data_IF_292577705267
#
_entry.id   IF_292577705267
#
_cell.length_a   1.000
_cell.length_b   1.000
_cell.length_c   1.000
_cell.angle_alpha   90.00
_cell.angle_beta   90.00
_cell.angle_gamma   90.00
#
_symmetry.space_group_name_H-M   'P 1'
#
loop_
_entity.id
_entity.type
_entity.pdbx_description
1 polymer ?
#
# COMPACT_ATOMS: atom_id res chain seq x y z
N UNK A 1 -20.99 -9.12 51.24
CA UNK A 1 -20.56 -8.35 49.86
C UNK A 1 -19.46 -8.75 49.20
N UNK A 2 -19.80 -9.35 47.54
CA UNK A 2 -18.46 -10.27 47.24
C UNK A 2 -18.90 -8.66 45.73
N UNK A 3 -18.08 -8.16 46.07
CA UNK A 3 -17.29 -7.27 44.68
C UNK A 3 -16.76 -8.14 43.55
N UNK A 4 -17.56 -8.01 42.68
CA UNK A 4 -17.45 -8.76 41.02
C UNK A 4 -15.91 -8.02 40.26
N UNK A 5 -15.46 -9.36 40.21
CA UNK A 5 -14.36 -8.79 38.95
C UNK A 5 -14.88 -8.75 37.55
N UNK A 6 -14.36 -7.64 37.02
CA UNK A 6 -14.72 -7.56 35.81
C UNK A 6 -13.77 -8.20 34.83
N UNK A 7 -14.44 -9.12 34.00
CA UNK A 7 -13.84 -9.97 32.95
C UNK A 7 -13.39 -9.00 31.91
N UNK A 8 -12.39 -9.36 31.22
CA UNK A 8 -11.12 -8.89 29.93
C UNK A 8 -11.99 -9.40 28.71
N UNK A 9 -12.34 -8.31 28.02
CA UNK A 9 -13.66 -8.13 26.60
C UNK A 9 -13.17 -9.34 26.06
N UNK A 10 -13.90 -10.13 25.40
CA UNK A 10 -13.64 -11.08 24.45
C UNK A 10 -12.92 -10.80 23.20
N UNK A 11 -11.92 -11.56 23.13
CA UNK A 11 -11.05 -11.30 21.85
C UNK A 11 -11.52 -11.64 20.37
N UNK A 12 -12.74 -12.23 20.86
CA UNK A 12 -13.58 -12.63 19.77
C UNK A 12 -14.09 -12.05 18.90
N UNK A 13 -14.71 -10.76 19.60
CA UNK A 13 -15.40 -9.75 19.05
C UNK A 13 -14.93 -8.43 18.03
N UNK A 14 -13.73 -8.48 18.36
CA UNK A 14 -12.85 -7.90 17.37
C UNK A 14 -12.29 -7.99 16.03
N UNK A 15 -12.09 -9.48 16.10
CA UNK A 15 -11.63 -10.09 14.76
C UNK A 15 -13.08 -10.65 13.62
N UNK A 16 -14.59 -10.95 14.37
CA UNK A 16 -15.38 -10.58 13.40
C UNK A 16 -15.93 -9.18 12.85
N UNK A 17 -15.45 -8.40 13.61
CA UNK A 17 -15.92 -6.32 13.19
C UNK A 17 -14.94 -6.43 11.94
N UNK A 18 -13.92 -7.08 12.39
CA UNK A 18 -12.50 -6.29 10.78
C UNK A 18 -12.97 -7.26 9.63
N UNK A 19 -13.33 -8.53 10.13
CA UNK A 19 -14.07 -9.08 8.56
C UNK A 19 -14.73 -8.79 8.12
N UNK A 20 -16.06 -8.33 8.51
CA UNK A 20 -16.93 -7.62 8.52
C UNK A 20 -17.28 -6.75 7.55
N UNK A 21 -16.23 -5.45 8.14
CA UNK A 21 -15.72 -4.26 7.30
C UNK A 21 -14.82 -4.47 6.14
N UNK A 22 -13.99 -5.44 6.75
CA UNK A 22 -13.11 -5.84 5.03
C UNK A 22 -14.24 -6.55 4.04
N UNK A 23 -15.09 -7.38 3.93
CA UNK A 23 -16.20 -8.25 3.44
C UNK A 23 -17.00 -7.04 2.96
N UNK A 24 -17.20 -5.47 3.46
CA UNK A 24 -18.45 -4.78 2.63
C UNK A 24 -17.52 -3.77 1.70
N UNK A 25 -16.06 -4.53 1.90
CA UNK A 25 -15.19 -3.12 0.67
C UNK A 25 -15.16 -4.26 -0.87
N UNK A 26 -15.80 -5.34 -0.51
CA UNK A 26 -15.50 -6.63 -1.73
C UNK A 26 -16.79 -6.60 -2.82
N UNK A 27 -16.83 -6.78 -4.06
CA UNK A 27 -17.84 -7.44 -4.76
C UNK A 27 -18.38 -8.37 -4.27
N UNK A 28 -20.19 -8.66 -4.06
CA UNK A 28 -20.75 -9.92 -4.12
C UNK A 28 -20.70 -10.49 -4.54
N UNK A 29 -20.12 -10.73 -5.75
CA UNK A 29 -19.71 -12.32 -6.99
C UNK A 29 -18.32 -12.22 -7.06
N UNK A 30 -18.08 -13.42 -7.42
CA UNK A 30 -16.51 -13.39 -8.09
C UNK A 30 -16.08 -12.94 -9.78
N UNK A 31 -17.06 -12.50 -10.31
CA UNK A 31 -17.32 -12.16 -11.52
C UNK A 31 -17.36 -10.69 -11.48
N UNK A 32 -17.64 -10.07 -10.91
CA UNK A 32 -17.80 -8.37 -10.16
C UNK A 32 -15.86 -8.51 -9.67
N UNK A 33 -15.61 -9.26 -8.91
CA UNK A 33 -14.03 -9.21 -9.11
C UNK A 33 -13.06 -9.52 -9.92
N UNK A 34 -13.50 -9.86 -11.00
CA UNK A 34 -12.60 -10.11 -12.37
C UNK A 34 -11.72 -9.10 -12.52
N UNK A 35 -10.16 -8.97 -12.80
CA UNK A 35 -9.52 -8.21 -13.63
C UNK A 35 -9.16 -8.41 -14.94
N UNK A 36 -9.22 -7.16 -15.93
CA UNK A 36 -9.72 -7.35 -17.35
C UNK A 36 -8.37 -6.82 -17.56
N UNK A 37 -7.31 -8.19 -18.15
CA UNK A 37 -5.95 -8.12 -18.36
C UNK A 37 -5.62 -8.03 -19.59
N UNK A 38 -5.00 -7.16 -20.26
CA UNK A 38 -4.24 -7.29 -21.54
C UNK A 38 -2.72 -8.29 -21.91
N UNK A 39 -2.65 -8.85 -22.94
CA UNK A 39 -2.08 -9.01 -23.59
C UNK A 39 -0.36 -9.68 -23.31
N UNK A 40 -0.33 -8.61 -22.48
CA UNK A 40 1.55 -9.05 -21.67
C UNK A 40 1.30 -9.67 -20.28
N UNK A 41 0.26 -10.03 -20.10
CA UNK A 41 0.03 -10.97 -18.92
C UNK A 41 0.01 -12.57 -19.28
N UNK A 42 0.41 -13.39 -18.98
CA UNK A 42 0.74 -14.67 -19.68
C UNK A 42 -0.91 -15.39 -19.02
N UNK A 43 -1.16 -16.28 -19.76
CA UNK A 43 -2.61 -16.93 -19.76
C UNK A 43 -2.58 -17.89 -18.30
N UNK A 44 -1.75 -18.63 -18.23
CA UNK A 44 -1.58 -19.10 -16.84
C UNK A 44 -1.76 -18.57 -15.70
N UNK A 45 -1.04 -17.23 -15.55
CA UNK A 45 -1.38 -16.55 -14.45
C UNK A 45 -2.77 -15.85 -14.33
N UNK A 46 -3.35 -15.77 -15.46
CA UNK A 46 -4.85 -15.10 -15.29
C UNK A 46 -5.60 -16.53 -15.00
N UNK A 47 -5.47 -17.51 -15.22
CA UNK A 47 -6.01 -18.15 -14.80
C UNK A 47 -5.88 -19.27 -13.10
N UNK A 48 -4.59 -18.59 -12.68
CA UNK A 48 -4.17 -18.54 -11.17
C UNK A 48 -4.70 -17.26 -10.44
N UNK A 49 -5.21 -16.25 -11.13
CA UNK A 49 -6.34 -15.58 -10.47
C UNK A 49 -7.41 -15.71 -10.59
N UNK A 50 -8.54 -16.14 -11.72
CA UNK A 50 -9.39 -17.00 -11.62
C UNK A 50 -9.66 -17.90 -10.39
N UNK A 51 -8.52 -18.71 -10.46
CA UNK A 51 -8.23 -19.84 -9.34
C UNK A 51 -8.46 -19.38 -8.03
N UNK A 52 -7.88 -18.29 -7.74
CA UNK A 52 -7.75 -17.69 -6.51
C UNK A 52 -8.81 -17.36 -5.94
N UNK A 53 -9.58 -16.47 -6.71
CA UNK A 53 -10.58 -15.86 -6.58
C UNK A 53 -11.83 -16.97 -6.54
N UNK A 54 -11.83 -17.89 -7.03
CA UNK A 54 -13.03 -18.97 -6.88
C UNK A 54 -12.63 -19.52 -5.41
N UNK A 55 -11.59 -19.75 -5.15
CA UNK A 55 -10.97 -20.56 -3.63
C UNK A 55 -11.30 -19.15 -2.47
N UNK A 56 -11.35 -17.93 -3.10
CA UNK A 56 -11.41 -16.88 -1.93
C UNK A 56 -13.31 -16.66 -1.67
N UNK A 57 -13.77 -17.23 -2.88
CA UNK A 57 -15.13 -17.37 -2.53
C UNK A 57 -15.79 -18.54 -2.07
N UNK A 58 -15.20 -19.48 -2.46
CA UNK A 58 -15.58 -20.62 -1.94
C UNK A 58 -15.27 -21.12 -0.50
N UNK A 59 -14.58 -19.78 0.33
CA UNK A 59 -14.27 -20.21 2.06
C UNK A 59 -13.04 -21.52 1.92
N UNK A 60 -12.09 -21.38 0.75
CA UNK A 60 -10.87 -22.26 0.94
C UNK A 60 -10.08 -21.22 0.63
N UNK A 61 -9.69 -20.96 2.37
CA UNK A 61 -8.79 -19.61 2.54
C UNK A 61 -7.15 -20.03 2.83
N UNK A 62 -7.11 -21.46 3.05
CA UNK A 62 -5.24 -21.66 3.07
C UNK A 62 -5.16 -22.09 1.52
N UNK A 63 -5.69 -22.45 0.24
CA UNK A 63 -5.23 -22.79 -0.75
C UNK A 63 -5.53 -21.32 -1.40
N UNK A 64 -6.48 -20.59 -1.01
CA UNK A 64 -6.76 -19.16 -1.84
C UNK A 64 -5.06 -18.31 -0.97
N UNK A 65 -4.54 -18.28 0.24
CA UNK A 65 -3.66 -18.31 0.19
C UNK A 65 -2.32 -18.17 0.02
N UNK A 66 -2.26 -19.27 -0.05
CA UNK A 66 -1.31 -20.23 -1.29
C UNK A 66 -1.13 -20.10 -2.83
N UNK A 67 -2.33 -19.88 -3.28
CA UNK A 67 -2.07 -19.43 -4.55
C UNK A 67 -1.96 -18.08 -4.56
N UNK A 68 -2.44 -17.16 -3.38
CA UNK A 68 -1.99 -15.62 -3.61
C UNK A 68 -0.76 -15.52 -3.58
N UNK A 69 0.02 -16.03 -3.11
CA UNK A 69 1.26 -16.29 -2.62
C UNK A 69 2.49 -16.68 -4.54
N UNK A 70 1.66 -17.83 -4.46
CA UNK A 70 2.19 -17.88 -5.80
C UNK A 70 2.42 -16.81 -7.08
N UNK A 71 1.00 -16.00 -6.72
CA UNK A 71 0.57 -15.02 -7.56
C UNK A 71 2.09 -13.94 -7.56
N UNK A 72 1.66 -13.72 -6.03
CA UNK A 72 2.97 -12.34 -5.62
C UNK A 72 4.36 -12.36 -5.75
N UNK A 73 4.84 -14.14 -5.83
CA UNK A 73 5.66 -14.20 -6.16
C UNK A 73 6.62 -14.05 -7.32
N UNK A 74 5.30 -14.64 -8.54
CA UNK A 74 5.50 -14.23 -10.14
C UNK A 74 5.49 -12.76 -10.33
N UNK A 75 4.52 -12.38 -9.55
CA UNK A 75 4.33 -10.32 -10.01
C UNK A 75 5.76 -9.58 -9.76
N UNK A 76 6.34 -10.33 -8.65
CA UNK A 76 7.54 -9.28 -8.16
C UNK A 76 8.21 -9.56 -8.92
N UNK A 77 8.63 -10.78 -9.59
CA UNK A 77 9.69 -11.53 -10.41
C UNK A 77 9.69 -10.34 -12.11
N UNK A 78 8.26 -10.21 -12.06
CA UNK A 78 7.97 -9.61 -13.47
C UNK A 78 8.34 -7.76 -13.40
N UNK A 79 7.86 -7.47 -12.05
CA UNK A 79 7.97 -5.98 -11.89
C UNK A 79 9.33 -5.50 -11.54
N UNK A 80 9.84 -6.83 -11.01
CA UNK A 80 12.07 -6.23 -10.88
C UNK A 80 12.60 -6.96 -12.53
N UNK A 81 11.94 -7.22 -13.54
CA UNK A 81 12.85 -7.60 -14.43
C UNK A 81 12.88 -6.76 -15.49
N UNK A 82 14.49 -6.79 -15.46
CA UNK A 82 14.83 -5.51 -16.32
C UNK A 82 14.48 -3.89 -16.14
N UNK A 83 14.33 -3.21 -17.59
CA UNK A 83 14.31 -1.31 -17.11
C UNK A 83 12.53 -1.26 -16.31
N UNK A 84 12.38 -0.55 -15.71
CA UNK A 84 11.04 -0.19 -15.34
C UNK A 84 9.99 0.05 -16.26
N UNK A 85 10.76 0.74 -16.97
CA UNK A 85 9.69 1.44 -18.46
C UNK A 85 8.86 0.55 -19.38
N UNK A 86 9.72 -0.54 -19.23
CA UNK A 86 9.26 -2.03 -20.32
C UNK A 86 8.47 -3.04 -19.37
N UNK A 87 8.35 -2.70 -18.31
CA UNK A 87 7.08 -3.60 -17.12
C UNK A 87 6.05 -3.24 -17.69
N UNK A 88 5.38 -4.11 -17.86
CA UNK A 88 3.41 -4.01 -18.45
C UNK A 88 2.75 -3.59 -17.53
N UNK A 89 2.31 -2.38 -17.36
CA UNK A 89 1.58 -1.85 -16.10
C UNK A 89 0.52 -2.82 -15.83
N UNK A 90 0.12 -3.90 -16.53
CA UNK A 90 -1.06 -4.93 -16.07
C UNK A 90 -0.07 -5.90 -14.80
N UNK A 91 0.69 -6.06 -14.71
CA UNK A 91 1.89 -6.53 -13.58
C UNK A 91 1.64 -6.38 -12.31
N UNK A 92 1.52 -4.60 -12.11
CA UNK A 92 1.20 -3.77 -11.29
C UNK A 92 -0.41 -4.21 -10.61
N UNK A 93 -1.21 -4.43 -11.83
CA UNK A 93 -2.81 -4.87 -11.34
C UNK A 93 -2.49 -6.69 -10.62
N UNK A 94 -2.04 -7.55 -11.43
CA UNK A 94 -1.33 -8.87 -10.91
C UNK A 94 -1.31 -8.59 -9.30
N UNK A 95 -0.03 -7.80 -9.16
CA UNK A 95 0.35 -7.22 -7.82
C UNK A 95 -0.41 -7.38 -6.47
N UNK A 96 -1.35 -5.80 -7.13
CA UNK A 96 -2.28 -5.49 -6.18
C UNK A 96 -3.33 -6.43 -5.60
N UNK A 97 -3.86 -7.25 -6.87
CA UNK A 97 -4.79 -7.88 -6.45
C UNK A 97 -4.40 -9.78 -5.63
N UNK A 98 -2.98 -10.07 -6.12
CA UNK A 98 -2.63 -11.01 -5.10
C UNK A 98 -2.45 -10.45 -3.69
N UNK A 99 -2.01 -8.73 -3.36
CA UNK A 99 -1.90 -8.34 -2.38
C UNK A 99 -3.18 -8.69 -1.06
N UNK A 100 -4.36 -7.99 -2.05
CA UNK A 100 -5.53 -8.07 -1.67
C UNK A 100 -6.12 -9.49 -1.00
N UNK A 101 -6.10 -10.39 -1.79
CA UNK A 101 -6.73 -11.70 -1.66
C UNK A 101 -5.75 -12.45 -0.38
N UNK A 102 -4.23 -11.72 -0.26
CA UNK A 102 -3.13 -12.28 0.64
C UNK A 102 -3.68 -11.96 2.07
N UNK A 103 -3.72 -10.42 2.07
CA UNK A 103 -4.13 -10.12 3.39
C UNK A 103 -5.60 -10.11 3.44
N UNK A 104 -6.67 -10.09 2.58
CA UNK A 104 -7.71 -10.49 3.58
C UNK A 104 -7.84 -11.98 3.79
N UNK A 105 -7.20 -13.20 3.56
CA UNK A 105 -6.90 -14.47 4.08
C UNK A 105 -6.38 -14.05 5.25
N UNK A 106 -5.25 -13.82 5.28
CA UNK A 106 -4.51 -13.38 7.07
C UNK A 106 -5.49 -12.89 7.75
N UNK A 107 -6.39 -12.01 7.37
CA UNK A 107 -7.64 -11.35 8.75
C UNK A 107 -8.35 -12.71 8.83
N UNK A 108 -8.53 -13.55 8.15
CA UNK A 108 -9.31 -15.11 8.62
C UNK A 108 -8.93 -15.64 9.53
N UNK A 109 -7.45 -16.01 8.89
CA UNK A 109 -6.71 -16.93 9.57
C UNK A 109 -7.10 -17.24 11.28
N UNK A 110 -6.69 -18.28 12.55
CA UNK A 110 -7.14 -18.71 13.37
C UNK A 110 -5.98 -17.24 14.48
N UNK A 111 -6.89 -16.53 15.07
CA UNK A 111 -6.69 -15.51 15.71
C UNK A 111 -4.64 -15.29 16.04
N UNK A 112 -4.06 -14.96 14.86
CA UNK A 112 -2.88 -14.69 15.32
C UNK A 112 -2.46 -13.10 16.12
N UNK A 113 -2.42 -13.04 17.38
CA UNK A 113 -2.21 -11.62 17.69
C UNK A 113 -1.48 -10.17 16.41
N UNK A 114 -0.62 -10.97 15.45
CA UNK A 114 -0.18 -10.18 14.36
C UNK A 114 -0.43 -10.09 12.88
N UNK A 115 -1.86 -10.97 12.76
CA UNK A 115 -2.76 -10.83 11.76
C UNK A 115 -2.79 -9.77 10.75
N UNK A 116 -3.60 -8.98 11.61
CA UNK A 116 -3.41 -7.53 11.18
C UNK A 116 -2.45 -6.56 10.41
N UNK A 117 -1.76 -7.00 11.33
CA UNK A 117 -0.01 -5.86 10.94
C UNK A 117 -0.01 -6.82 9.85
N UNK A 118 0.52 -7.87 9.99
CA UNK A 118 0.64 -8.69 8.54
C UNK A 118 -0.10 -8.23 7.48
N UNK A 119 -1.16 -8.57 7.60
CA UNK A 119 -2.47 -7.73 6.41
C UNK A 119 -1.80 -6.74 6.40
N UNK A 120 -1.53 -5.57 7.31
CA UNK A 120 -0.92 -4.21 6.69
C UNK A 120 -0.10 -3.73 5.97
N UNK A 121 0.78 -4.83 6.38
CA UNK A 121 2.24 -4.28 5.47
C UNK A 121 1.61 -5.15 3.79
N UNK A 122 1.02 -6.34 3.82
CA UNK A 122 0.83 -6.67 2.78
C UNK A 122 -0.39 -5.64 1.78
N UNK A 123 -0.89 -5.07 2.35
CA UNK A 123 -1.49 -3.94 1.63
C UNK A 123 -0.78 -2.68 1.53
N UNK A 124 0.28 -2.32 2.08
CA UNK A 124 1.26 -1.26 2.04
C UNK A 124 2.29 -1.86 0.97
N UNK A 125 2.73 -3.08 0.47
CA UNK A 125 3.86 -3.43 -0.01
C UNK A 125 2.78 -3.17 -1.73
N UNK A 126 1.49 -3.42 -1.60
CA UNK A 126 0.93 -3.35 -3.21
C UNK A 126 0.39 -1.68 -3.38
N UNK A 127 0.70 -0.77 -2.30
CA UNK A 127 0.13 0.64 -2.70
C UNK A 127 1.44 0.84 -3.13
N UNK A 128 2.54 0.23 -2.53
CA UNK A 128 3.69 0.67 -2.99
C UNK A 128 4.26 0.07 -4.59
N UNK A 129 4.26 -0.73 -4.76
CA UNK A 129 4.29 -1.24 -5.84
C UNK A 129 3.27 -1.80 -6.94
N UNK A 130 2.28 -2.13 -6.77
CA UNK A 130 0.75 -2.36 -7.35
C UNK A 130 0.67 -1.08 -8.20
N UNK A 131 -0.94 -1.11 -8.79
CA UNK A 131 -1.97 -0.08 -9.76
C UNK A 131 -2.74 -0.12 -8.41
N UNK A 132 -3.96 1.32 -8.75
CA UNK A 132 -4.76 0.81 -8.33
C UNK A 132 -6.25 -0.03 -8.85
N UNK A 133 -6.95 -0.43 -8.13
CA UNK A 133 -7.54 -1.70 -8.71
C UNK A 133 -8.98 -1.14 -7.67
N UNK A 134 -10.23 -1.41 -8.96
CA UNK A 134 -11.53 -1.66 -7.81
C UNK A 134 -11.62 -0.05 -7.01
N UNK A 135 -11.53 0.74 -7.21
CA UNK A 135 -11.59 2.25 -6.79
C UNK A 135 -10.72 2.49 -5.28
N UNK A 136 -9.37 2.07 -5.65
CA UNK A 136 -8.38 2.26 -4.69
C UNK A 136 -8.34 0.77 -3.49
N UNK A 137 -9.09 0.07 -3.82
CA UNK A 137 -9.72 -1.11 -2.54
C UNK A 137 -8.40 -1.43 -1.62
N UNK A 138 -7.13 -1.53 -1.73
CA UNK A 138 -6.43 -2.01 -0.84
C UNK A 138 -6.00 -0.60 -0.09
N UNK A 139 -6.12 0.80 -0.39
CA UNK A 139 -5.97 1.54 0.69
C UNK A 139 -7.17 1.86 1.39
N UNK A 140 -8.18 1.43 0.66
CA UNK A 140 -10.04 1.21 1.37
C UNK A 140 -9.51 0.06 2.95
N UNK A 141 -8.85 -1.13 2.70
CA UNK A 141 -8.27 -1.99 3.09
C UNK A 141 -7.39 -1.78 4.11
N UNK A 142 -6.52 -1.02 4.21
CA UNK A 142 -5.45 -0.67 4.82
C UNK A 142 -5.55 0.32 5.51
N UNK A 143 -7.09 1.51 5.17
CA UNK A 143 -7.46 2.64 6.44
C UNK A 143 -8.19 1.34 6.99
N UNK A 144 -8.85 0.54 7.23
CA UNK A 144 -9.78 -0.49 8.09
C UNK A 144 -8.72 -1.37 8.97
N UNK A 145 -7.44 -1.49 8.48
CA UNK A 145 -6.89 -2.24 9.64
C UNK A 145 -6.26 -1.79 10.33
N UNK A 146 -5.79 -0.41 9.69
CA UNK A 146 -4.93 0.91 10.56
C UNK A 146 -6.12 1.42 11.88
N UNK A 147 -7.75 1.24 11.18
CA UNK A 147 -8.47 1.28 12.79
C UNK A 147 -8.64 0.23 13.64
N UNK A 148 -8.25 -1.08 13.09
CA UNK A 148 -8.86 -1.92 14.05
C UNK A 148 -6.99 -2.44 14.85
N UNK A 149 -5.92 -1.62 14.36
CA UNK A 149 -4.53 -1.54 15.02
C UNK A 149 -5.25 -1.01 16.56
N UNK A 150 -4.38 -1.87 17.47
CA UNK A 150 -4.29 -1.56 18.86
C UNK A 150 -3.36 -0.40 18.83
N UNK A 151 -3.59 1.07 19.15
CA UNK A 151 -3.06 2.15 19.65
C UNK A 151 -1.25 2.04 20.04
N UNK A 152 -1.02 1.35 20.43
CA UNK A 152 0.17 0.66 21.27
C UNK A 152 1.25 0.25 20.17
N UNK A 153 1.25 0.53 18.88
CA UNK A 153 2.22 0.22 17.82
C UNK A 153 2.36 1.23 16.86
N UNK A 154 1.61 2.38 17.12
CA UNK A 154 1.93 3.83 16.26
C UNK A 154 3.30 4.03 16.93
N UNK A 155 4.68 3.93 16.41
CA UNK A 155 5.69 4.73 16.81
C UNK A 155 5.47 5.73 17.38
N UNK A 156 5.45 6.46 18.57
CA UNK A 156 5.02 7.69 18.97
C UNK A 156 6.06 8.99 18.06
N UNK A 157 5.26 9.44 17.72
CA UNK A 157 5.90 10.79 16.30
C UNK A 157 7.21 11.40 16.88
N UNK A 158 7.97 11.10 17.48
CA UNK A 158 9.06 11.18 17.47
C UNK A 158 9.05 13.36 17.13
N UNK A 159 8.44 13.97 17.91
CA UNK A 159 8.73 15.82 17.42
C UNK A 159 9.70 15.81 17.18
N UNK A 160 11.41 15.49 17.02
CA UNK A 160 12.21 16.03 16.90
C UNK A 160 12.91 14.91 15.65
N UNK A 161 12.26 14.29 14.89
CA UNK A 161 12.53 13.67 13.58
C UNK A 161 11.47 14.13 13.05
N UNK A 162 10.10 14.81 13.15
CA UNK A 162 9.62 16.14 11.83
C UNK A 162 10.65 17.01 11.10
N UNK A 163 10.94 16.78 9.80
CA UNK A 163 11.74 17.54 8.78
C UNK A 163 10.69 19.05 9.28
N UNK A 164 11.49 20.45 9.32
CA UNK A 164 11.03 21.37 9.36
C UNK A 164 10.17 21.32 8.27
N UNK A 165 8.57 21.88 8.95
CA UNK A 165 7.85 22.30 7.55
C UNK A 165 8.65 23.33 6.77
N UNK A 166 8.65 23.66 5.46
CA UNK A 166 9.24 24.82 5.10
C UNK A 166 8.38 25.88 4.96
N UNK A 167 8.98 27.28 5.88
CA UNK A 167 8.13 28.14 6.60
C UNK A 167 7.36 28.84 5.12
N UNK A 168 8.10 28.74 4.18
CA UNK A 168 7.78 29.35 2.81
C UNK A 168 7.04 28.65 1.59
N UNK A 169 6.33 28.19 1.06
CA UNK A 169 5.24 28.28 -0.06
C UNK A 169 6.13 28.56 -0.64
N UNK A 170 7.05 27.44 -1.39
CA UNK A 170 7.72 27.96 -3.11
C UNK A 170 7.42 28.62 -4.17
N UNK A 171 5.62 27.94 -4.74
CA UNK A 171 4.88 28.28 -5.19
C UNK A 171 4.02 29.85 -5.33
N UNK A 172 4.10 29.48 -4.04
CA UNK A 172 3.06 30.86 -3.88
C UNK A 172 4.08 31.32 -2.42
N UNK A 173 4.94 32.36 -2.41
CA UNK A 173 5.80 32.72 -1.33
C UNK A 173 5.25 34.23 -0.67
N UNK A 174 5.30 34.17 0.23
CA UNK A 174 4.38 34.98 1.13
C UNK A 174 5.38 35.57 1.36
N UNK A 175 5.65 37.53 0.11
CA UNK A 175 6.82 37.79 0.25
C UNK A 175 6.88 39.09 1.25
N UNK A 176 5.78 39.20 2.11
CA UNK A 176 5.57 40.25 3.06
C UNK A 176 6.76 39.53 4.47
N UNK A 177 6.16 38.23 4.61
CA UNK A 177 6.66 37.51 5.57
C UNK A 177 8.22 36.96 5.21
N UNK A 178 8.43 36.75 3.69
CA UNK A 178 9.46 36.54 3.69
C UNK A 178 10.43 37.42 2.19
N UNK A 179 10.34 38.17 2.59
CA UNK A 179 11.01 39.42 1.55
C UNK A 179 11.95 38.88 0.58
N UNK A 180 13.12 38.26 1.33
CA UNK A 180 14.40 37.81 1.02
C UNK A 180 14.37 36.31 0.21
N UNK A 181 13.11 35.90 0.03
CA UNK A 181 12.90 34.87 -1.20
C UNK A 181 13.01 34.82 -2.12
N UNK A 182 12.36 36.23 -2.70
CA UNK A 182 12.83 36.92 -4.50
C UNK A 182 14.12 36.48 -4.68
N UNK A 183 15.18 37.15 -3.68
CA UNK A 183 16.91 37.37 -4.14
C UNK A 183 17.70 35.79 -3.65
N UNK A 184 16.64 34.46 -3.48
CA UNK A 184 17.58 33.42 -3.18
C UNK A 184 17.63 32.61 -4.31
N UNK A 185 18.93 32.80 -4.82
CA UNK A 185 19.25 31.67 -6.13
C UNK A 185 19.12 30.08 -6.30
N UNK A 186 18.58 29.99 -7.28
CA UNK A 186 17.80 28.18 -6.93
C UNK A 186 18.35 27.56 -8.42
N UNK A 187 18.30 26.13 -8.03
CA UNK A 187 18.42 25.30 -9.81
C UNK A 187 16.73 24.83 -9.63
N UNK A 188 16.19 24.69 -11.00
CA UNK A 188 15.31 24.28 -10.81
C UNK A 188 15.34 22.68 -12.23
N UNK A 189 14.70 21.98 -12.16
CA UNK A 189 14.54 21.07 -13.40
C UNK A 189 13.26 20.29 -13.50
N UNK A 190 13.21 19.25 -14.64
CA UNK A 190 11.50 18.69 -14.64
C UNK A 190 12.52 17.64 -14.31
N UNK A 191 12.33 16.36 -13.95
CA UNK A 191 13.15 15.14 -13.80
C UNK A 191 12.04 14.40 -14.52
N UNK A 192 12.69 13.63 -15.88
CA UNK A 192 11.75 12.68 -16.06
C UNK A 192 12.11 10.95 -16.09
N UNK A 193 11.56 9.61 -16.60
CA UNK A 193 11.42 8.63 -16.54
C UNK A 193 12.90 8.02 -16.64
N UNK A 194 13.82 7.23 -15.76
CA UNK A 194 15.03 6.97 -16.09
C UNK A 194 16.02 7.88 -15.29
N UNK A 195 15.62 9.67 -15.44
CA UNK A 195 16.74 10.24 -15.40
C UNK A 195 17.16 10.18 -13.86
N UNK A 196 18.46 10.71 -13.52
CA UNK A 196 19.25 10.51 -12.20
C UNK A 196 19.42 12.05 -11.19
N UNK A 197 18.60 12.29 -10.06
CA UNK A 197 19.50 13.99 -9.96
C UNK A 197 19.64 13.54 -8.75
N UNK A 198 21.22 14.13 -8.57
CA UNK A 198 22.37 14.11 -7.53
C UNK A 198 21.72 15.47 -6.30
N UNK A 199 21.18 15.24 -5.88
CA UNK A 199 21.09 16.46 -4.35
C UNK A 199 22.17 16.44 -3.25
N UNK A 200 23.06 17.11 -3.57
CA UNK A 200 24.31 17.02 -2.44
C UNK A 200 23.38 17.14 -1.12
N UNK A 201 24.76 16.82 0.03
CA UNK A 201 24.49 16.60 1.69
C UNK A 201 24.14 18.09 1.71
N UNK A 202 22.90 18.64 2.82
CA UNK A 202 22.39 19.80 3.21
C UNK A 202 21.85 21.10 2.29
N UNK A 203 21.77 20.42 0.76
CA UNK A 203 20.88 21.38 -0.12
C UNK A 203 19.18 21.11 -0.21
N UNK A 204 18.38 22.10 -0.02
CA UNK A 204 17.36 22.20 0.36
C UNK A 204 16.59 21.79 -1.33
N UNK A 205 15.57 21.18 -0.92
CA UNK A 205 14.90 20.60 -2.48
C UNK A 205 13.78 20.63 -1.91
N UNK A 206 12.71 21.31 -3.27
CA UNK A 206 11.19 21.17 -3.28
C UNK A 206 10.92 20.27 -4.55
N UNK A 207 9.72 19.28 -4.23
CA UNK A 207 9.21 18.39 -5.35
C UNK A 207 8.07 18.27 -5.29
N UNK A 208 7.54 18.79 -7.14
CA UNK A 208 6.12 18.50 -7.39
C UNK A 208 5.83 17.36 -8.45
N UNK A 209 4.79 16.66 -7.92
CA UNK A 209 4.80 15.57 -9.27
C UNK A 209 3.73 17.12 -9.96
N UNK A 210 4.37 16.20 -11.96
CA UNK A 210 3.44 16.72 -12.17
C UNK A 210 2.25 16.10 -12.78
N UNK A 211 2.70 14.56 -12.69
CA UNK A 211 1.73 13.71 -13.11
C UNK A 211 1.43 12.46 -12.38
N UNK A 212 1.21 11.12 -12.39
CA UNK A 212 1.01 10.20 -11.36
C UNK A 212 2.88 9.87 -11.65
N UNK A 213 3.24 9.84 -10.19
CA UNK A 213 4.63 9.77 -10.40
C UNK A 213 4.78 8.51 -8.97
N UNK A 214 6.50 7.90 -9.39
CA UNK A 214 7.14 7.55 -8.68
C UNK A 214 8.46 7.56 -9.01
N UNK A 215 9.15 7.85 -7.56
CA UNK A 215 10.77 8.02 -7.49
C UNK A 215 11.50 6.94 -6.38
N UNK A 216 12.45 6.80 -6.92
CA UNK A 216 13.48 6.10 -5.74
C UNK A 216 14.62 7.04 -4.86
N UNK A 217 14.93 7.34 -3.49
CA UNK A 217 15.83 7.70 -3.38
C UNK A 217 16.85 6.84 -2.46
N UNK A 218 18.04 7.08 -3.34
CA UNK A 218 19.56 6.31 -2.07
C UNK A 218 20.18 7.34 -1.04
N UNK A 219 20.42 7.15 -0.03
CA UNK A 219 21.27 7.73 0.89
C UNK A 219 22.25 7.04 1.21
N UNK A 220 23.28 7.92 1.61
CA UNK A 220 24.41 7.36 1.53
C UNK A 220 25.46 8.19 2.32
N UNK A 221 26.55 8.02 2.66
CA UNK A 221 27.54 8.73 3.59
C UNK A 221 29.18 8.58 3.62
#
# INVERSE_FOLDING_TARGET
MTEGAECPGDPGAGAGALWDALRALLPRTKEELELELGSGVQGAVRLLLRQATELFYGDRLSECLQASEAILDYAWERLNTGPWQDVDKDWRRVYTFGCLLKALCLCRAPCEASAAAKALRVCDLGLLMGAAILGDILAQAAAVLQAHLPSAQRPARDPSQQPPSPKVDVEQPDLEKFPMFTEAPFLSCVLSPGETLFIPAKYWHYVRALDLSFSVSFWWS
#
